data_IF_275052545700
#
_entry.id   IF_275052545700
#
_cell.length_a   1.000
_cell.length_b   1.000
_cell.length_c   1.000
_cell.angle_alpha   90.00
_cell.angle_beta   90.00
_cell.angle_gamma   90.00
#
_symmetry.space_group_name_H-M   'P 1'
#
loop_
_entity.id
_entity.type
_entity.pdbx_description
1 polymer ?
#
# COMPACT_ATOMS: atom_id res chain seq x y z
N UNK A 1 -2.22 11.58 9.80
CA UNK A 1 -2.46 11.89 8.18
C UNK A 1 -2.69 11.76 7.25
N UNK A 2 -2.54 10.24 7.30
CA UNK A 2 -2.44 8.57 6.15
C UNK A 2 -3.81 8.09 6.56
N UNK A 3 -4.47 8.25 7.72
CA UNK A 3 -5.02 6.97 8.45
C UNK A 3 -6.49 6.61 7.77
N UNK A 4 -6.76 7.37 6.91
CA UNK A 4 -7.79 7.13 6.03
C UNK A 4 -7.71 6.41 5.08
N UNK A 5 -6.61 6.49 4.39
CA UNK A 5 -6.24 5.69 3.38
C UNK A 5 -5.62 4.75 3.60
N UNK A 6 -4.98 4.42 4.13
CA UNK A 6 -4.34 3.32 5.48
C UNK A 6 -5.28 1.98 5.56
N UNK A 7 -6.78 3.06 6.39
CA UNK A 7 -7.60 2.26 6.53
C UNK A 7 -8.45 1.57 5.64
N UNK A 8 -8.97 2.59 4.41
CA UNK A 8 -9.00 2.31 3.14
C UNK A 8 -8.36 0.99 2.38
N UNK A 9 -7.07 1.20 2.39
CA UNK A 9 -6.25 -0.35 2.12
C UNK A 9 -6.68 -1.37 2.60
N UNK A 10 -6.68 -1.44 4.47
CA UNK A 10 -6.91 -2.21 4.96
C UNK A 10 -8.18 -2.76 5.01
N UNK A 11 -9.67 -1.90 4.95
CA UNK A 11 -10.67 -2.74 4.60
C UNK A 11 -10.61 -3.40 2.63
N UNK A 12 -10.19 -3.01 1.95
CA UNK A 12 -10.29 -3.42 1.04
C UNK A 12 -9.25 -4.16 0.21
N UNK A 13 -8.30 -4.75 1.25
CA UNK A 13 -6.55 -5.09 1.48
C UNK A 13 -6.81 -6.47 0.19
N UNK A 14 -7.90 -7.98 0.43
CA UNK A 14 -7.90 -8.50 0.32
C UNK A 14 -8.60 -8.31 -1.41
N UNK A 15 -8.97 -7.41 -1.84
CA UNK A 15 -9.72 -7.42 -3.32
C UNK A 15 -8.61 -6.85 -3.73
N UNK A 16 -7.81 -6.10 -3.45
CA UNK A 16 -7.09 -5.33 -4.25
C UNK A 16 -6.00 -6.69 -4.58
N UNK A 17 -5.69 -7.15 -3.37
CA UNK A 17 -4.70 -8.44 -3.58
C UNK A 17 -5.36 -9.32 -4.77
N UNK A 18 -6.40 -9.45 -4.95
CA UNK A 18 -6.83 -10.24 -6.12
C UNK A 18 -6.60 -9.86 -7.29
N UNK A 19 -7.27 -8.33 -7.33
CA UNK A 19 -6.82 -7.24 -8.26
C UNK A 19 -5.80 -7.31 -9.17
N UNK A 20 -4.77 -6.64 -8.23
CA UNK A 20 -3.33 -6.02 -8.67
C UNK A 20 -2.47 -7.22 -8.04
N UNK A 21 -2.33 -8.16 -7.97
CA UNK A 21 -1.37 -8.62 -8.22
C UNK A 21 -0.15 -9.07 -7.94
N UNK A 22 0.84 -8.73 -7.60
CA UNK A 22 2.43 -8.01 -7.77
C UNK A 22 2.22 -7.07 -8.50
N UNK A 23 1.44 -5.99 -7.75
CA UNK A 23 1.84 -4.46 -8.75
C UNK A 23 1.21 -3.52 -6.98
N UNK A 24 2.11 -2.45 -7.89
CA UNK A 24 2.02 -1.18 -6.96
C UNK A 24 0.69 -0.26 -7.08
N UNK A 25 0.11 -0.28 -5.50
CA UNK A 25 -1.01 0.31 -6.00
C UNK A 25 -1.12 2.32 -5.26
N UNK A 26 -1.37 2.96 -5.78
CA UNK A 26 -1.36 3.86 -5.41
C UNK A 26 -2.35 4.57 -4.49
N UNK A 27 -2.69 4.98 -3.42
CA UNK A 27 -3.83 5.39 -2.81
C UNK A 27 -3.93 7.06 -2.49
N UNK A 28 -5.06 7.54 -2.91
CA UNK A 28 -5.34 9.04 -2.29
C UNK A 28 -6.81 9.23 -1.83
N UNK A 29 -7.17 9.87 -0.49
CA UNK A 29 -8.91 10.14 -0.94
C UNK A 29 -9.90 9.27 -0.77
N UNK A 30 -9.44 7.94 -0.02
CA UNK A 30 -9.90 6.79 -0.39
C UNK A 30 -9.75 6.19 -1.65
N UNK A 31 -9.04 6.46 -2.63
CA UNK A 31 -9.53 5.91 -3.49
C UNK A 31 -8.00 5.53 -4.58
N UNK A 32 -8.50 4.68 -5.38
CA UNK A 32 -7.09 4.19 -6.16
C UNK A 32 -7.01 5.51 -6.91
N UNK A 33 -5.50 5.75 -7.44
CA UNK A 33 -5.24 6.97 -8.04
C UNK A 33 -4.56 6.22 -9.46
N UNK A 34 -3.36 5.01 -9.35
CA UNK A 34 -2.79 4.72 -10.39
C UNK A 34 -2.52 3.18 -9.45
N UNK A 35 -2.36 2.37 -10.94
CA UNK A 35 -1.35 1.19 -10.74
C UNK A 35 -0.48 0.92 -11.05
N UNK A 36 1.22 0.59 -10.77
CA UNK A 36 1.96 0.45 -11.42
C UNK A 36 3.05 -0.67 -11.37
N UNK A 37 3.99 -1.21 -12.41
CA UNK A 37 4.55 -2.52 -11.98
C UNK A 37 5.73 -2.79 -11.06
N UNK A 38 6.28 -1.03 -10.74
CA UNK A 38 7.07 -0.66 -9.69
C UNK A 38 7.27 0.43 -8.98
N UNK A 39 7.73 0.26 -7.65
CA UNK A 39 7.66 1.50 -6.42
C UNK A 39 7.95 2.46 -7.04
N UNK A 40 9.13 2.63 -7.44
CA UNK A 40 9.74 3.57 -8.36
C UNK A 40 8.81 4.33 -9.41
N UNK A 41 8.30 3.31 -10.37
CA UNK A 41 7.22 4.14 -11.60
C UNK A 41 6.54 4.66 -10.76
N UNK A 42 5.35 4.30 -9.74
CA UNK A 42 4.61 4.16 -8.98
C UNK A 42 5.02 5.94 -8.50
N UNK A 43 6.05 5.84 -7.56
CA UNK A 43 6.58 7.09 -6.85
C UNK A 43 6.64 8.44 -7.97
N UNK A 44 7.77 7.85 -9.32
CA UNK A 44 8.38 8.94 -9.97
C UNK A 44 6.84 9.63 -10.96
N UNK A 45 5.74 8.72 -11.48
CA UNK A 45 4.71 9.15 -11.75
C UNK A 45 3.60 10.12 -10.69
N UNK A 46 3.80 9.46 -9.55
CA UNK A 46 2.57 10.31 -8.96
C UNK A 46 3.27 11.57 -8.34
N UNK A 47 4.30 11.14 -7.51
CA UNK A 47 4.78 12.92 -7.55
C UNK A 47 4.98 13.93 -8.69
N UNK A 48 4.76 13.86 -10.07
CA UNK A 48 4.36 14.61 -11.04
C UNK A 48 2.77 15.47 -10.94
N UNK A 49 1.89 14.75 -10.68
CA UNK A 49 0.75 14.82 -10.28
C UNK A 49 0.28 15.17 -8.87
N UNK A 50 0.55 14.92 -7.84
CA UNK A 50 0.59 14.86 -6.24
C UNK A 50 1.84 15.20 -5.87
N UNK A 51 1.42 15.63 -4.61
CA UNK A 51 2.62 16.15 -3.55
C UNK A 51 2.82 15.04 -2.61
N UNK A 52 4.41 14.84 -2.16
CA UNK A 52 4.89 13.91 -1.47
C UNK A 52 4.21 14.43 -0.14
N UNK A 53 3.88 12.58 0.47
CA UNK A 53 3.04 12.66 2.06
C UNK A 53 1.45 12.80 1.39
N UNK A 54 0.93 12.98 -0.08
CA UNK A 54 -0.66 13.52 0.08
C UNK A 54 -1.24 12.03 0.03
N UNK A 55 -0.35 11.18 -0.73
CA UNK A 55 -0.90 9.70 -0.77
C UNK A 55 -0.02 8.63 -0.17
N UNK A 56 -0.96 7.32 0.01
CA UNK A 56 0.00 6.52 0.46
C UNK A 56 0.26 4.99 -1.17
N UNK A 57 1.68 4.73 -1.12
CA UNK A 57 2.18 4.00 -2.20
C UNK A 57 2.07 2.22 -1.62
N UNK A 58 1.30 1.67 -1.89
CA UNK A 58 1.41 -0.04 -0.64
C UNK A 58 1.44 -1.08 -2.37
N UNK A 59 2.51 -1.68 -1.87
CA UNK A 59 2.70 -3.20 -2.86
C UNK A 59 1.79 -4.29 -2.38
N UNK A 60 1.61 -5.15 -3.69
CA UNK A 60 0.66 -6.14 -3.56
C UNK A 60 1.90 -7.38 -3.39
N UNK A 61 2.43 -7.35 -3.01
CA UNK A 61 3.72 -8.25 -2.68
C UNK A 61 3.06 -9.90 -2.27
N UNK A 62 3.45 -10.98 -2.74
CA UNK A 62 2.79 -12.18 -1.62
C UNK A 62 3.92 -12.33 -0.47
N UNK A 63 5.14 -11.71 -0.23
CA UNK A 63 5.98 -11.58 0.96
C UNK A 63 5.48 -10.86 1.84
N UNK A 64 4.33 -10.16 1.72
CA UNK A 64 3.71 -8.70 3.08
C UNK A 64 3.11 -9.12 3.81
N UNK A 65 2.21 -10.78 2.98
CA UNK A 65 1.33 -11.07 3.77
C UNK A 65 1.52 -12.37 4.69
N UNK A 66 3.35 -12.41 4.98
CA UNK A 66 3.44 -12.81 5.84
C UNK A 66 3.55 -11.71 7.10
N UNK A 67 2.71 -11.90 7.71
CA UNK A 67 2.02 -11.61 9.38
C UNK A 67 3.51 -11.50 9.55
N UNK A 68 4.52 -11.15 10.19
CA UNK A 68 5.99 -11.47 10.72
C UNK A 68 5.24 -11.39 12.15
N UNK A 69 4.83 -12.45 12.94
CA UNK A 69 4.58 -12.43 14.14
C UNK A 69 5.79 -12.29 14.92
N UNK A 70 5.96 -11.26 15.67
CA UNK A 70 7.38 -10.91 16.26
C UNK A 70 6.73 -11.68 17.74
N UNK A 71 7.46 -13.22 17.62
CA UNK A 71 6.86 -13.39 19.30
C UNK A 71 8.09 -13.04 20.04
N UNK A 72 8.01 -11.83 20.45
CA UNK A 72 8.79 -11.06 21.52
C UNK A 72 8.28 -12.36 23.18
N UNK A 73 8.88 -13.24 23.21
CA UNK A 73 8.55 -13.70 24.52
C UNK A 73 9.41 -12.83 25.30
N UNK A 74 8.72 -12.05 26.15
CA UNK A 74 9.02 -11.27 27.14
C UNK A 74 9.15 -12.30 28.47
N UNK A 75 10.57 -13.17 28.82
CA UNK A 75 10.77 -13.60 30.06
C UNK A 75 10.84 -12.84 31.14
N UNK A 76 9.65 -12.45 31.93
CA UNK A 76 9.41 -12.06 33.68
C UNK A 76 10.22 -12.79 34.31
#
# INVERSE_FOLDING_TARGET
>A
MLEKEYDYFLRNKETLFATYHNRVVVIKDEKIIGDYDTKEKALKETIKEHELGTFLIQEMSEEEMEDIRFHSRVYV
#
